data_IF_850431384896
#
_entry.id   IF_850431384896
#
_cell.length_a   1.000
_cell.length_b   1.000
_cell.length_c   1.000
_cell.angle_alpha   90.00
_cell.angle_beta   90.00
_cell.angle_gamma   90.00
#
_symmetry.space_group_name_H-M   'P 1'
#
loop_
_entity.id
_entity.type
_entity.pdbx_description
1 polymer ?
#
# COMPACT_ATOMS: atom_id res chain seq x y z
N UNK A 1 -11.15 -7.52 6.28
CA UNK A 1 -11.05 -6.61 5.39
C UNK A 1 -10.15 -6.71 4.67
N UNK A 2 -9.84 -6.68 2.96
CA UNK A 2 -9.03 -6.51 2.32
C UNK A 2 -8.61 -5.21 1.68
N UNK A 3 -7.78 -5.07 0.84
CA UNK A 3 -7.12 -3.86 0.25
C UNK A 3 -7.76 -3.75 -1.30
N UNK A 4 -8.38 -4.97 -1.83
CA UNK A 4 -8.18 -5.12 -3.39
C UNK A 4 -9.77 -4.17 -3.30
N UNK A 5 -10.66 -4.03 -2.83
CA UNK A 5 -11.85 -3.09 -2.91
C UNK A 5 -11.17 -1.50 -3.07
N UNK A 6 -9.84 -1.24 -2.70
CA UNK A 6 -9.06 0.11 -3.44
C UNK A 6 -9.34 0.08 -4.99
N UNK A 7 -9.06 -1.08 -5.80
CA UNK A 7 -8.81 -1.19 -6.93
C UNK A 7 -10.44 -0.72 -7.76
N UNK A 8 -11.67 -0.55 -6.99
CA UNK A 8 -12.42 -0.49 -7.64
C UNK A 8 -12.80 1.36 -7.01
N UNK A 9 -12.31 1.57 -6.27
CA UNK A 9 -12.20 2.61 -5.97
C UNK A 9 -11.52 3.72 -6.67
N UNK A 10 -10.06 3.30 -7.32
CA UNK A 10 -9.48 4.25 -7.76
C UNK A 10 -9.34 3.99 -9.62
N UNK A 11 -10.11 3.44 -9.91
CA UNK A 11 -10.13 3.44 -11.35
C UNK A 11 -11.14 4.48 -11.94
N UNK A 12 -10.45 4.79 -13.13
CA UNK A 12 -10.77 5.78 -13.92
C UNK A 12 -13.07 6.16 -13.76
N UNK A 13 -12.97 4.95 -13.96
CA UNK A 13 -14.50 5.00 -14.37
C UNK A 13 -15.05 3.71 -13.35
N UNK A 14 -15.21 3.90 -12.20
CA UNK A 14 -15.67 3.53 -10.83
C UNK A 14 -17.04 4.03 -10.63
N UNK A 15 -18.01 2.49 -10.77
CA UNK A 15 -19.66 2.61 -10.56
C UNK A 15 -19.84 3.44 -9.06
N UNK A 16 -18.85 3.38 -8.26
CA UNK A 16 -19.06 4.24 -6.66
C UNK A 16 -19.22 5.19 -6.49
N UNK A 17 -19.79 5.50 -5.53
CA UNK A 17 -20.26 6.91 -5.03
C UNK A 17 -19.26 7.71 -4.07
N UNK A 18 -18.76 8.94 -4.31
CA UNK A 18 -17.85 9.64 -3.05
C UNK A 18 -17.67 8.95 -1.59
N UNK A 19 -19.12 8.91 -1.48
CA UNK A 19 -19.29 8.42 0.04
C UNK A 19 -18.91 7.32 0.21
N UNK A 20 -19.23 6.15 -0.60
CA UNK A 20 -18.82 4.44 -0.31
C UNK A 20 -17.32 4.60 -0.30
N UNK A 21 -16.78 5.23 -1.45
CA UNK A 21 -14.93 5.44 -1.74
C UNK A 21 -14.69 5.88 -0.25
N UNK A 22 -15.49 6.96 0.21
CA UNK A 22 -15.01 7.72 1.42
C UNK A 22 -14.87 6.90 2.56
N UNK A 23 -15.75 5.92 2.47
CA UNK A 23 -16.66 5.15 3.45
C UNK A 23 -15.27 4.21 3.11
N UNK A 24 -14.68 3.28 2.23
CA UNK A 24 -13.20 2.21 1.74
C UNK A 24 -12.28 2.80 2.46
N UNK A 25 -11.81 4.14 2.43
CA UNK A 25 -10.73 4.43 2.34
C UNK A 25 -10.39 4.77 4.14
N UNK A 26 -11.56 5.12 4.96
CA UNK A 26 -11.67 4.93 6.13
C UNK A 26 -11.30 3.65 6.89
N UNK A 27 -11.83 2.77 6.44
CA UNK A 27 -11.61 1.66 7.24
C UNK A 27 -10.15 1.13 6.89
N UNK A 28 -9.89 0.86 5.16
CA UNK A 28 -8.67 0.50 4.85
C UNK A 28 -7.30 1.36 5.43
N UNK A 29 -7.87 2.74 5.77
CA UNK A 29 -6.98 3.25 6.43
C UNK A 29 -6.72 3.20 8.16
N UNK A 30 -7.51 2.66 8.80
CA UNK A 30 -7.65 2.33 9.89
C UNK A 30 -7.44 1.43 10.26
N UNK A 31 -7.20 -0.04 9.32
CA UNK A 31 -7.29 -1.55 9.31
C UNK A 31 -5.97 -1.87 8.23
N UNK A 32 -5.30 -1.91 7.64
CA UNK A 32 -4.75 -1.74 6.83
C UNK A 32 -3.51 -0.80 6.09
N UNK A 33 -3.57 0.02 6.60
CA UNK A 33 -2.19 0.79 5.90
C UNK A 33 -1.28 0.82 7.21
N UNK A 34 -0.15 0.58 6.66
CA UNK A 34 1.14 0.85 7.75
C UNK A 34 2.21 1.58 6.76
N UNK A 35 3.30 2.05 7.53
CA UNK A 35 4.54 2.71 6.46
C UNK A 35 5.04 2.43 5.38
N UNK A 36 4.86 0.61 5.39
CA UNK A 36 5.34 0.07 3.97
C UNK A 36 4.44 -0.12 3.19
N UNK A 37 3.11 0.34 3.58
CA UNK A 37 2.14 -0.29 2.42
C UNK A 37 0.73 -0.81 2.72
N UNK A 38 0.01 -1.50 2.26
CA UNK A 38 -1.49 -2.23 2.89
C UNK A 38 -0.68 -3.46 2.99
N UNK A 39 -1.61 -3.98 4.20
CA UNK A 39 -1.55 -5.21 4.63
C UNK A 39 -2.63 -6.08 3.45
N UNK A 40 -2.52 -7.24 3.21
CA UNK A 40 -3.07 -8.23 2.68
C UNK A 40 -4.69 -8.40 3.21
N UNK A 41 -4.62 -8.55 4.77
CA UNK A 41 -5.68 -9.13 5.45
C UNK A 41 -5.79 -8.00 6.86
N UNK A 42 -7.31 -7.49 7.61
CA UNK A 42 -6.90 -6.95 8.88
C UNK A 42 -6.75 -7.39 9.49
N UNK A 43 -5.61 -7.22 10.48
CA UNK A 43 -5.12 -8.17 12.06
C UNK A 43 -6.36 -8.04 12.90
N UNK A 44 -7.81 -7.71 12.54
CA UNK A 44 -8.68 -8.06 13.38
C UNK A 44 -9.78 -9.49 13.12
N UNK A 45 -8.77 -10.13 11.61
CA UNK A 45 -9.75 -11.25 11.13
C UNK A 45 -8.64 -12.30 11.91
N UNK A 46 -9.49 -13.44 12.54
CA UNK A 46 -8.85 -14.73 13.02
C UNK A 46 -7.32 -15.76 12.12
N UNK A 47 -7.71 -15.26 10.93
CA UNK A 47 -6.45 -16.03 10.19
C UNK A 47 -5.59 -14.70 9.64
N UNK A 48 -5.49 -13.78 10.43
CA UNK A 48 -4.26 -12.96 10.07
C UNK A 48 -2.87 -13.79 11.08
N UNK A 49 -1.72 -13.43 9.27
CA UNK A 49 -0.50 -13.43 9.86
C UNK A 49 0.61 -12.86 9.94
N UNK A 50 1.27 -12.55 11.08
CA UNK A 50 2.05 -11.33 10.71
C UNK A 50 3.04 -11.43 9.80
N UNK A 51 3.23 -12.67 9.90
CA UNK A 51 4.98 -12.87 9.41
C UNK A 51 5.14 -13.62 8.09
N UNK A 52 6.13 -13.29 7.66
CA UNK A 52 6.35 -14.14 6.03
C UNK A 52 7.23 -15.32 6.46
N UNK A 53 7.12 -16.07 6.87
CA UNK A 53 8.09 -17.13 8.22
C UNK A 53 7.64 -18.70 7.36
N UNK A 54 9.10 -19.47 7.73
CA UNK A 54 8.66 -21.11 7.95
C UNK A 54 8.63 -21.82 6.36
N UNK A 55 8.17 -22.68 6.00
CA UNK A 55 7.88 -23.73 4.88
C UNK A 55 7.33 -22.41 3.59
N UNK A 56 7.74 -23.00 2.77
CA UNK A 56 7.20 -22.48 1.56
C UNK A 56 5.38 -22.50 1.76
N UNK A 57 4.75 -23.49 1.81
CA UNK A 57 3.41 -23.45 2.14
C UNK A 57 2.82 -22.59 3.38
N UNK A 58 3.50 -22.21 4.23
CA UNK A 58 3.52 -20.96 5.50
C UNK A 58 3.75 -19.92 4.95
N UNK A 59 4.86 -19.54 4.01
CA UNK A 59 5.13 -18.22 3.71
C UNK A 59 3.98 -18.08 2.61
N UNK A 60 3.54 -18.64 1.69
CA UNK A 60 2.72 -18.40 0.79
C UNK A 60 1.03 -17.95 1.41
N UNK A 61 0.93 -18.87 2.37
CA UNK A 61 -0.22 -18.50 3.20
C UNK A 61 -0.27 -16.56 3.85
N UNK A 62 0.65 -16.60 4.43
CA UNK A 62 1.02 -15.66 4.70
C UNK A 62 1.15 -14.43 3.81
N UNK A 63 1.56 -14.21 2.70
CA UNK A 63 1.42 -13.53 1.27
C UNK A 63 0.12 -12.94 1.03
N UNK A 64 -0.85 -13.75 1.75
CA UNK A 64 -2.53 -13.35 1.08
C UNK A 64 -3.03 -12.99 2.97
N UNK A 65 -2.85 -13.65 3.48
CA UNK A 65 -3.45 -13.17 5.17
C UNK A 65 -2.64 -12.21 6.01
N UNK A 66 -1.66 -11.43 5.34
CA UNK A 66 -1.25 -10.52 6.66
C UNK A 66 -0.13 -9.67 5.99
N UNK A 67 0.78 -10.13 5.28
CA UNK A 67 1.49 -9.42 4.53
C UNK A 67 1.35 -8.26 3.72
N UNK A 68 2.07 -6.97 4.13
CA UNK A 68 2.28 -5.49 3.44
C UNK A 68 2.79 -5.99 1.79
N UNK A 69 2.34 -4.95 1.27
CA UNK A 69 2.59 -5.07 -0.47
C UNK A 69 1.89 -3.39 -0.37
N UNK A 70 3.59 -2.75 -0.92
CA UNK A 70 3.77 -1.62 -1.29
C UNK A 70 2.89 -1.16 -1.93
N UNK A 71 2.80 -1.48 -3.24
CA UNK A 71 1.55 -1.33 -4.35
C UNK A 71 0.54 -1.16 -4.35
N UNK A 72 -0.54 -1.72 -3.41
CA UNK A 72 -1.57 -0.79 -2.95
C UNK A 72 -1.65 0.46 -2.31
N UNK A 73 -0.56 0.99 -2.30
CA UNK A 73 -0.57 2.60 -2.16
C UNK A 73 -1.00 3.35 -3.37
N UNK A 74 -0.60 2.87 -4.55
CA UNK A 74 -0.90 3.36 -5.93
C UNK A 74 -2.11 3.76 -5.91
N UNK A 75 -3.29 2.43 -5.83
CA UNK A 75 -4.90 2.65 -6.00
C UNK A 75 -5.27 3.21 -4.44
N UNK A 76 -4.31 3.76 -3.27
CA UNK A 76 -4.92 3.95 -2.32
C UNK A 76 -4.66 5.56 -2.30
N UNK A 77 -3.76 5.91 -2.58
CA UNK A 77 -3.52 7.17 -2.86
C UNK A 77 -4.03 8.07 -4.32
N UNK A 78 -4.45 7.03 -5.58
CA UNK A 78 -5.15 7.81 -6.48
C UNK A 78 -6.94 8.07 -5.85
N UNK A 79 -7.45 6.77 -4.77
CA UNK A 79 -8.90 7.16 -4.40
C UNK A 79 -8.70 8.60 -3.30
N UNK A 80 -7.57 8.65 -2.77
CA UNK A 80 -7.32 9.53 -1.66
C UNK A 80 -7.49 10.98 -2.96
N UNK A 81 -6.52 11.11 -3.68
CA UNK A 81 -6.56 12.48 -4.75
C UNK A 81 -7.83 12.41 -5.44
N UNK A 82 -8.57 10.96 -5.73
CA UNK A 82 -10.19 11.63 -6.31
C UNK A 82 -11.19 12.70 -5.45
N UNK A 83 -11.37 12.12 -3.96
CA UNK A 83 -12.14 12.69 -3.04
C UNK A 83 -10.94 14.17 -3.17
N UNK A 84 -10.17 14.06 -2.16
CA UNK A 84 -9.07 15.21 -1.83
C UNK A 84 -8.37 16.14 -2.63
N UNK A 85 -8.15 15.92 -3.80
CA UNK A 85 -7.67 16.35 -5.00
C UNK A 85 -6.25 17.62 -4.08
N UNK A 86 -6.07 18.41 -4.66
CA UNK A 86 -4.63 19.27 -4.04
C UNK A 86 -4.49 18.75 -2.31
N UNK A 87 -5.55 18.93 -1.47
CA UNK A 87 -5.42 19.00 -0.11
C UNK A 87 -4.60 17.61 0.07
N UNK A 88 -4.52 16.34 -0.68
CA UNK A 88 -4.02 15.19 -0.09
C UNK A 88 -2.63 15.37 -0.62
N UNK A 89 -1.66 16.20 -0.89
CA UNK A 89 -0.61 16.30 -1.68
C UNK A 89 0.91 15.97 -0.47
N UNK A 90 0.30 16.69 0.48
CA UNK A 90 1.40 16.57 1.70
C UNK A 90 1.46 15.32 2.27
N UNK A 91 -0.09 14.83 2.49
CA UNK A 91 -0.20 13.52 3.10
C UNK A 91 0.76 12.06 2.17
N UNK A 92 0.43 12.77 1.10
CA UNK A 92 0.75 11.34 0.12
C UNK A 92 2.60 11.48 -0.17
N UNK A 93 3.15 12.71 -0.30
CA UNK A 93 4.64 13.31 0.03
C UNK A 93 5.34 12.14 1.23
N UNK A 94 4.43 12.31 2.33
CA UNK A 94 4.70 12.03 3.46
C UNK A 94 4.64 10.44 3.34
N UNK A 95 4.04 9.96 2.92
CA UNK A 95 3.64 8.26 2.85
C UNK A 95 5.01 7.55 2.09
N UNK A 96 5.18 8.43 1.05
CA UNK A 96 5.90 7.93 -0.09
C UNK A 96 7.36 8.15 0.41
N UNK A 97 7.78 9.45 1.24
CA UNK A 97 8.96 9.99 1.44
C UNK A 97 10.10 8.77 2.51
N UNK A 98 8.86 8.20 3.14
CA UNK A 98 9.15 6.83 3.78
C UNK A 98 10.68 5.41 3.34
N UNK A 99 10.34 5.97 1.75
CA UNK A 99 11.11 4.75 0.85
C UNK A 99 12.05 5.03 0.71
N UNK A 100 12.56 6.49 0.66
CA UNK A 100 13.89 7.09 0.82
C UNK A 100 14.99 6.30 1.74
N UNK A 101 14.59 5.88 2.90
CA UNK A 101 15.22 5.17 4.04
C UNK A 101 15.10 3.79 3.38
N UNK A 102 14.44 2.73 3.20
CA UNK A 102 14.32 1.73 3.24
C UNK A 102 14.98 1.56 1.61
N UNK A 103 15.05 2.03 0.32
CA UNK A 103 16.39 1.86 -0.41
C UNK A 103 17.55 1.44 -0.44
N UNK A 104 18.01 2.03 1.22
CA UNK A 104 19.37 1.97 1.57
C UNK A 104 19.64 0.90 2.14
N UNK A 105 18.41 -0.11 3.01
CA UNK A 105 18.61 -0.73 3.67
C UNK A 105 18.35 -2.06 3.29
N UNK A 106 17.35 -2.63 2.40
CA UNK A 106 17.25 -4.08 2.14
C UNK A 106 17.87 -3.65 0.17
N UNK A 107 17.28 -3.44 -0.59
CA UNK A 107 18.14 -3.17 -1.81
C UNK A 107 18.66 -2.19 -2.48
N UNK A 108 20.05 -1.69 -2.98
CA UNK A 108 20.35 -0.39 -2.62
C UNK A 108 19.89 0.25 -4.05
N UNK A 109 18.75 1.31 -3.89
CA UNK A 109 17.69 1.92 -4.85
C UNK A 109 16.76 1.03 -5.24
N UNK A 110 16.30 0.42 -4.70
CA UNK A 110 15.21 -0.77 -4.68
C UNK A 110 13.92 -1.25 -3.47
N UNK A 111 12.84 -1.68 -3.50
CA UNK A 111 11.93 -1.23 -2.78
C UNK A 111 11.43 -3.22 -3.02
N UNK A 112 11.26 -3.92 -1.82
CA UNK A 112 11.11 -5.07 -1.61
C UNK A 112 9.79 -5.12 -1.64
N UNK A 113 9.52 -6.97 -2.14
CA UNK A 113 8.22 -7.49 -2.96
C UNK A 113 7.06 -7.12 -1.73
N UNK A 114 7.15 -7.64 -0.65
CA UNK A 114 6.80 -7.48 0.40
C UNK A 114 7.39 -7.57 2.03
N UNK A 115 6.33 -6.94 2.83
CA UNK A 115 7.00 -6.33 4.06
C UNK A 115 6.42 -7.47 4.93
N UNK A 116 6.21 -7.97 6.46
CA UNK A 116 5.49 -8.63 7.61
C UNK A 116 4.36 -7.27 7.59
N UNK A 117 3.85 -8.10 8.32
CA UNK A 117 1.96 -7.63 8.74
C UNK A 117 2.32 -6.82 9.82
N UNK A 118 3.52 -6.57 10.83
CA UNK A 118 3.18 -6.34 11.88
C UNK A 118 5.12 -5.54 11.92
N UNK A 119 4.93 -4.37 12.81
CA UNK A 119 6.47 -4.26 12.90
C UNK A 119 7.48 -5.13 13.80
N UNK A 120 8.55 -4.95 13.14
CA UNK A 120 9.35 -4.01 12.38
C UNK A 120 9.62 -3.89 10.86
N UNK A 121 8.14 -4.33 10.40
CA UNK A 121 7.92 -4.76 9.10
C UNK A 121 9.03 -5.08 8.04
N UNK A 122 9.95 -6.42 8.50
CA UNK A 122 11.01 -6.82 7.66
C UNK A 122 10.83 -7.59 6.42
N UNK A 123 11.26 -6.81 5.35
CA UNK A 123 11.40 -7.17 4.47
C UNK A 123 11.68 -8.80 3.56
N UNK A 124 10.47 -8.76 2.17
CA UNK A 124 10.90 -10.86 2.30
C UNK A 124 10.43 -10.72 0.69
N UNK A 125 10.49 -11.95 0.28
CA UNK A 125 10.43 -12.18 -1.57
C UNK A 125 11.60 -11.46 -2.01
N UNK A 126 11.35 -11.27 -3.37
CA UNK A 126 12.40 -10.25 -3.80
C UNK A 126 12.66 -8.89 -3.74
N UNK A 127 14.26 -8.77 -3.45
CA UNK A 127 14.88 -7.98 -3.28
C UNK A 127 14.36 -5.98 -3.88
N UNK A 128 13.89 -6.87 -5.36
CA UNK A 128 13.81 -5.13 -6.50
C UNK A 128 11.95 -5.36 -7.10
N UNK A 129 11.33 -5.36 -6.50
CA UNK A 129 10.24 -5.36 -6.97
C UNK A 129 9.82 -4.32 -8.25
N UNK A 130 9.77 -4.52 -9.58
CA UNK A 130 9.26 -3.66 -10.67
C UNK A 130 8.05 -2.86 -10.06
N UNK A 131 6.77 -3.73 -9.81
CA UNK A 131 5.51 -3.61 -9.56
C UNK A 131 5.57 -2.21 -8.56
N UNK A 132 5.97 -2.71 -7.37
CA UNK A 132 5.83 -1.97 -6.58
C UNK A 132 6.68 -0.28 -6.63
N UNK A 133 8.09 -0.27 -7.34
CA UNK A 133 8.56 0.78 -7.82
C UNK A 133 8.08 1.70 -9.32
N UNK A 134 7.03 0.55 -9.66
CA UNK A 134 6.04 1.43 -10.28
C UNK A 134 5.35 2.23 -10.14
N UNK A 135 4.20 1.61 -8.67
CA UNK A 135 3.08 2.67 -8.49
C UNK A 135 4.18 3.60 -7.50
N UNK A 136 4.99 3.38 -6.63
CA UNK A 136 5.66 4.31 -6.55
C UNK A 136 6.15 5.81 -7.34
N UNK A 137 6.95 5.75 -8.18
CA UNK A 137 6.81 6.50 -9.76
C UNK A 137 5.50 7.25 -10.06
N UNK A 138 4.97 6.25 -10.20
CA UNK A 138 3.40 6.65 -10.53
C UNK A 138 2.62 7.41 -9.37
N UNK A 139 2.61 6.72 -7.92
CA UNK A 139 2.15 8.12 -6.95
C UNK A 139 3.16 9.31 -6.92
N UNK A 140 4.33 9.65 -7.26
CA UNK A 140 5.03 10.46 -7.54
C UNK A 140 4.65 11.31 -8.80
N UNK A 141 4.64 10.56 -9.84
CA UNK A 141 3.64 11.95 -10.99
C UNK A 141 2.36 12.12 -10.29
N UNK A 142 1.30 11.86 -9.31
CA UNK A 142 0.02 12.18 -9.05
C UNK A 142 0.38 13.42 -8.30
N UNK A 143 1.32 13.34 -7.73
CA UNK A 143 1.56 14.33 -6.66
C UNK A 143 1.90 15.27 -7.37
N UNK A 144 2.74 15.11 -8.35
CA UNK A 144 3.39 16.44 -9.25
C UNK A 144 1.97 17.13 -10.02
N UNK A 145 1.41 16.24 -10.46
CA UNK A 145 0.70 16.31 -11.21
C UNK A 145 -1.10 17.60 -10.30
N UNK A 146 -1.00 16.56 -8.96
CA UNK A 146 -2.20 17.59 -8.36
C UNK A 146 -1.22 18.94 -7.71
N UNK A 147 -0.51 18.77 -7.37
CA UNK A 147 0.25 20.02 -6.82
C UNK A 147 0.40 20.88 -7.92
N UNK A 148 0.07 20.86 -8.97
CA UNK A 148 0.36 22.28 -10.31
C UNK A 148 -1.16 22.28 -10.80
N UNK A 149 -1.97 21.88 -9.61
CA UNK A 149 -3.63 22.11 -10.72
C UNK A 149 -3.71 23.18 -8.88
#
# INVERSE_FOLDING_TARGET
TRPNQLLACSLPFTPLEDEVINTILRVCSGELLTPKGLRTLSPKNPLFESHCEGDPVKRHRATHQGSVWTWFLGPYIDAQFRLHGKGFVNCASDIIGIFEEDMTEHGIGSIAELYDGNPPYRPHGCTSSARNIAEILRVMYLIEKYDTQ
#
